data_IF_412498375346
#
_entry.id   IF_412498375346
#
_cell.length_a   1.000
_cell.length_b   1.000
_cell.length_c   1.000
_cell.angle_alpha   90.00
_cell.angle_beta   90.00
_cell.angle_gamma   90.00
#
_symmetry.space_group_name_H-M   'P 1'
#
loop_
_entity.id
_entity.type
_entity.pdbx_description
1 polymer ?
#
# COMPACT_ATOMS: atom_id res chain seq x y z
N UNK A 1 -13.29 10.14 3.72
CA UNK A 1 -11.85 9.64 3.68
C UNK A 1 -11.58 9.99 2.91
N UNK A 2 -9.80 10.52 2.37
CA UNK A 2 -9.66 10.53 1.35
C UNK A 2 -8.72 9.32 1.21
N UNK A 3 -8.93 8.31 -0.34
CA UNK A 3 -8.73 7.50 -0.47
C UNK A 3 -7.05 7.21 -0.50
N UNK A 4 -6.15 7.02 0.32
CA UNK A 4 -4.41 7.13 -0.25
C UNK A 4 -3.75 6.41 -1.21
N UNK A 5 -4.38 5.58 -1.97
CA UNK A 5 -4.09 5.22 -3.42
C UNK A 5 -3.72 6.39 -4.11
N UNK A 6 -5.01 6.86 -4.64
CA UNK A 6 -5.95 8.22 -5.40
C UNK A 6 -4.54 9.26 -5.15
N UNK A 7 -4.85 9.39 -3.72
CA UNK A 7 -3.49 10.63 -3.22
C UNK A 7 -2.21 10.36 -3.78
N UNK A 8 -1.69 9.17 -3.40
CA UNK A 8 -0.57 8.92 -3.83
C UNK A 8 0.06 8.80 -5.43
N UNK A 9 -0.76 8.71 -6.40
CA UNK A 9 -0.74 8.52 -7.73
C UNK A 9 -0.91 10.26 -8.30
N UNK A 10 -2.01 11.29 -7.66
CA UNK A 10 -1.94 12.65 -7.70
C UNK A 10 -0.96 13.46 -7.07
N UNK A 11 -0.21 13.26 -6.33
CA UNK A 11 0.90 13.50 -5.79
C UNK A 11 2.18 13.29 -6.89
N UNK A 12 2.19 11.96 -7.64
CA UNK A 12 2.96 11.66 -8.68
C UNK A 12 2.72 11.87 -9.68
N UNK A 13 1.67 12.80 -10.01
CA UNK A 13 1.45 12.88 -11.50
C UNK A 13 2.28 14.04 -12.36
N UNK A 14 2.84 14.75 -11.91
CA UNK A 14 4.28 15.78 -12.71
C UNK A 14 5.67 15.07 -12.78
N UNK A 15 5.98 13.60 -12.06
CA UNK A 15 7.12 13.23 -11.41
C UNK A 15 8.18 14.27 -10.67
N UNK A 16 7.35 15.37 -10.04
CA UNK A 16 8.41 16.53 -9.49
C UNK A 16 8.59 16.09 -8.16
N UNK A 17 8.14 14.81 -7.52
CA UNK A 17 8.23 14.04 -6.16
C UNK A 17 8.52 12.84 -6.19
N UNK A 18 9.39 12.47 -5.62
CA UNK A 18 9.52 11.18 -5.55
C UNK A 18 8.29 10.39 -4.04
N UNK A 19 7.54 10.03 -4.80
CA UNK A 19 6.22 9.41 -4.07
C UNK A 19 6.32 8.01 -3.51
N UNK A 20 6.39 7.29 -2.45
CA UNK A 20 5.82 6.19 -2.16
C UNK A 20 4.97 5.87 -1.05
N UNK A 21 3.40 4.93 -1.55
CA UNK A 21 2.56 4.34 -1.22
C UNK A 21 2.88 3.29 0.38
N UNK A 22 2.84 3.60 1.11
CA UNK A 22 3.75 2.34 2.13
C UNK A 22 2.04 1.20 2.66
N UNK A 23 1.99 -0.03 1.79
CA UNK A 23 0.58 -0.44 2.13
C UNK A 23 0.96 -1.40 3.09
N UNK A 24 -0.14 -1.47 4.39
CA UNK A 24 0.17 -3.60 5.07
C UNK A 24 0.22 -4.54 4.20
N UNK A 25 0.97 -5.44 4.63
CA UNK A 25 0.93 -6.66 4.66
C UNK A 25 0.42 -7.55 5.34
N UNK A 26 -0.99 -8.42 4.92
CA UNK A 26 -1.72 -9.13 6.20
C UNK A 26 -1.44 -10.85 5.76
N UNK A 27 -1.31 -11.40 6.50
CA UNK A 27 -1.16 -13.09 6.69
C UNK A 27 -2.59 -13.32 5.70
N UNK A 28 -2.18 -14.65 5.53
CA UNK A 28 -3.56 -14.89 4.78
C UNK A 28 -4.85 -15.17 5.24
N UNK A 29 -4.73 -15.74 6.55
CA UNK A 29 -6.04 -15.61 7.16
C UNK A 29 -6.27 -14.44 7.43
N UNK A 30 -5.79 -13.16 7.93
CA UNK A 30 -6.14 -11.89 8.09
C UNK A 30 -6.68 -11.31 6.78
N UNK A 31 -5.94 -11.24 5.81
CA UNK A 31 -6.79 -11.05 4.35
C UNK A 31 -8.46 -11.11 4.02
N UNK A 32 -8.03 -12.96 4.69
CA UNK A 32 -9.77 -13.15 4.53
C UNK A 32 -11.05 -12.45 5.02
N UNK A 33 -9.96 -11.57 6.33
CA UNK A 33 -11.15 -11.02 7.33
C UNK A 33 -11.25 -10.10 7.05
N UNK A 34 -10.31 -9.54 5.99
CA UNK A 34 -10.83 -7.79 5.71
C UNK A 34 -10.71 -7.95 4.75
N UNK A 35 -10.28 -8.15 3.89
CA UNK A 35 -10.68 -8.00 2.26
C UNK A 35 -11.55 -8.25 1.41
N UNK A 36 -12.52 -7.56 0.86
CA UNK A 36 -13.80 -7.98 0.01
C UNK A 36 -13.91 -9.25 -0.83
N UNK A 37 -15.09 -10.05 -1.02
CA UNK A 37 -15.07 -10.45 -2.03
C UNK A 37 -14.33 -11.87 -2.45
N UNK A 38 -13.42 -12.42 -1.13
CA UNK A 38 -12.70 -13.62 -1.08
C UNK A 38 -11.16 -12.93 -1.80
N UNK A 39 -11.03 -11.83 -2.12
CA UNK A 39 -9.67 -11.71 -2.66
C UNK A 39 -8.48 -11.97 -1.82
N UNK A 40 -7.55 -12.62 -1.98
CA UNK A 40 -6.45 -12.68 -1.57
C UNK A 40 -4.96 -12.85 -2.49
N UNK A 41 -4.21 -12.73 -1.71
CA UNK A 41 -2.83 -12.29 -2.21
C UNK A 41 -1.82 -13.25 -1.57
N UNK A 42 -0.84 -13.91 -2.36
CA UNK A 42 0.10 -15.20 -2.08
C UNK A 42 1.41 -14.69 -1.55
N UNK A 43 1.91 -12.81 -2.63
CA UNK A 43 2.64 -12.53 -2.70
C UNK A 43 2.16 -10.93 -2.58
N UNK A 44 3.88 -9.88 -1.80
CA UNK A 44 3.79 -8.50 -1.90
C UNK A 44 3.33 -8.17 -3.47
N UNK A 45 3.99 -8.80 -4.40
CA UNK A 45 4.19 -8.86 -5.53
C UNK A 45 2.86 -8.87 -6.69
N UNK A 46 2.39 -9.75 -6.16
CA UNK A 46 0.69 -9.76 -6.45
C UNK A 46 -0.46 -8.97 -6.30
N UNK A 47 -0.19 -8.07 -5.64
CA UNK A 47 -1.36 -7.30 -4.49
C UNK A 47 -0.56 -6.03 -5.22
N UNK A 48 0.48 -5.45 -5.41
CA UNK A 48 0.86 -4.36 -6.17
C UNK A 48 0.19 -4.32 -7.51
N UNK A 49 -0.02 -5.77 -8.24
CA UNK A 49 -0.19 -5.52 -9.58
C UNK A 49 -1.40 -5.25 -9.54
N UNK A 50 -2.41 -5.96 -8.45
CA UNK A 50 -3.85 -5.66 -9.00
C UNK A 50 -3.86 -4.59 -8.22
N UNK A 51 -3.10 -3.66 -6.79
CA UNK A 51 -3.37 -2.41 -6.91
C UNK A 51 -3.09 -1.28 -8.07
N UNK A 52 -2.02 -1.30 -8.98
CA UNK A 52 -1.79 -0.70 -10.08
C UNK A 52 -2.67 -0.90 -11.13
N UNK A 53 -3.19 -2.44 -11.57
CA UNK A 53 -4.85 -2.78 -12.70
C UNK A 53 -5.78 -1.78 -11.89
N UNK A 54 -6.35 -1.45 -10.78
CA UNK A 54 -7.62 -1.34 -9.89
C UNK A 54 -7.19 0.20 -10.43
N UNK A 55 -6.11 0.75 -10.18
CA UNK A 55 -5.87 2.16 -9.99
C UNK A 55 -5.92 2.79 -12.04
N UNK A 56 -5.15 2.03 -12.87
CA UNK A 56 -5.31 2.11 -14.09
C UNK A 56 -6.34 2.51 -14.81
N UNK A 57 -7.34 1.69 -14.34
CA UNK A 57 -8.67 1.30 -14.81
C UNK A 57 -9.85 2.46 -14.43
N UNK A 58 -9.14 3.71 -13.35
CA UNK A 58 -9.82 4.59 -13.01
C UNK A 58 -9.09 5.95 -12.95
N UNK A 59 -8.02 6.02 -13.79
CA UNK A 59 -6.81 7.03 -13.62
C UNK A 59 -6.93 7.29 -15.68
N UNK A 60 -6.97 8.52 -15.78
CA UNK A 60 -6.25 8.79 -17.22
C UNK A 60 -4.92 9.13 -17.64
N UNK A 61 -4.35 9.30 -16.61
CA UNK A 61 -3.05 9.26 -16.47
C UNK A 61 -1.72 8.12 -16.08
N UNK A 62 -0.51 8.07 -16.52
CA UNK A 62 0.14 7.03 -15.63
C UNK A 62 1.26 7.45 -14.62
N UNK A 63 0.70 7.41 -13.38
CA UNK A 63 1.40 7.70 -12.52
C UNK A 63 2.94 7.17 -11.33
N UNK A 64 3.89 8.00 -11.32
CA UNK A 64 5.14 7.31 -11.33
C UNK A 64 5.46 7.58 -9.16
N UNK A 65 4.91 6.65 -8.90
CA UNK A 65 4.77 6.73 -7.37
C UNK A 65 5.61 4.86 -7.22
N UNK A 66 6.21 4.63 -6.60
CA UNK A 66 6.70 3.62 -5.58
C UNK A 66 5.60 2.98 -4.71
N UNK A 67 5.11 1.57 -4.89
CA UNK A 67 4.55 0.90 -3.84
C UNK A 67 5.54 -0.09 -3.15
N UNK A 68 5.14 0.39 -1.47
CA UNK A 68 6.32 -0.64 -0.95
C UNK A 68 5.07 -0.96 0.50
N UNK A 69 5.53 -2.48 1.26
CA UNK A 69 4.79 -2.98 2.36
C UNK A 69 5.37 -3.52 3.69
N UNK A 70 4.85 -3.06 4.75
CA UNK A 70 5.07 -3.20 5.28
C UNK A 70 4.34 -4.25 6.39
N UNK A 71 4.93 -5.33 7.31
CA UNK A 71 4.70 -6.46 7.46
C UNK A 71 3.14 -5.69 9.07
N UNK A 72 1.80 -6.25 8.96
CA UNK A 72 0.99 -5.95 9.62
C UNK A 72 -0.10 -6.71 10.23
N UNK A 73 -1.07 -6.89 11.14
CA UNK A 73 -2.13 -7.60 11.60
C UNK A 73 -3.36 -7.30 11.59
N UNK A 74 -4.58 -7.94 11.35
CA UNK A 74 -6.15 -7.39 11.78
C UNK A 74 -5.93 -8.07 13.29
N UNK A 75 -6.34 -6.96 14.10
CA UNK A 75 -6.38 -7.50 15.77
C UNK A 75 -8.11 -7.16 15.40
N UNK A 76 -9.01 -8.34 15.30
CA UNK A 76 -10.41 -8.46 15.49
C UNK A 76 -10.66 -8.23 16.68
N UNK A 77 -10.90 -8.09 17.98
CA UNK A 77 -10.88 -7.45 18.89
C UNK A 77 -11.12 -5.97 18.92
N UNK A 78 -10.11 -4.94 17.84
CA UNK A 78 -10.16 -4.42 18.23
C UNK A 78 -10.59 -2.94 16.66
N UNK A 79 -11.12 -4.30 15.51
CA UNK A 79 -11.91 -4.44 14.06
C UNK A 79 -10.55 -3.34 13.98
N UNK A 80 -9.29 -3.15 13.73
CA UNK A 80 -8.12 -2.33 13.07
C UNK A 80 -6.85 -2.96 12.50
N UNK A 81 -6.37 -2.82 11.48
CA UNK A 81 -4.83 -3.67 10.64
C UNK A 81 -4.00 -2.16 11.87
N UNK A 82 -3.11 -3.61 12.68
CA UNK A 82 -2.20 -2.86 13.29
C UNK A 82 -0.65 -3.03 12.83
N UNK A 83 0.23 -2.39 12.65
CA UNK A 83 1.43 -2.40 11.95
C UNK A 83 2.15 -3.43 13.01
N UNK A 84 2.96 -4.50 12.81
CA UNK A 84 4.02 -5.26 13.19
C UNK A 84 5.46 -4.91 13.24
N UNK A 85 5.92 -4.41 13.82
CA UNK A 85 7.46 -3.45 13.82
C UNK A 85 7.07 -2.15 13.75
N UNK A 86 8.47 -1.31 13.13
CA UNK A 86 8.43 -0.20 12.93
C UNK A 86 8.36 0.02 10.85
N UNK A 87 7.49 1.30 11.21
CA UNK A 87 7.09 1.38 9.55
C UNK A 87 8.03 2.20 8.73
N UNK A 88 9.19 2.57 9.34
CA UNK A 88 10.26 3.15 9.10
C UNK A 88 10.91 2.68 8.75
N UNK A 89 11.57 1.68 8.87
CA UNK A 89 12.41 0.18 8.23
C UNK A 89 12.05 0.20 6.74
N UNK A 90 11.18 0.28 6.27
CA UNK A 90 10.81 -0.08 4.87
C UNK A 90 11.17 0.57 3.91
N UNK A 91 11.30 2.16 4.44
CA UNK A 91 12.34 3.04 3.37
C UNK A 91 13.68 3.01 4.03
N UNK A 92 14.29 2.57 3.15
CA UNK A 92 15.78 2.74 3.47
C UNK A 92 16.15 4.27 3.14
N UNK A 93 17.49 4.42 3.91
CA UNK A 93 18.39 5.83 4.71
C UNK A 93 17.94 6.89 3.25
N UNK A 94 18.63 6.17 2.28
CA UNK A 94 18.91 6.63 1.19
C UNK A 94 17.79 7.42 0.19
N UNK A 95 16.46 7.23 0.86
CA UNK A 95 15.52 7.48 0.21
C UNK A 95 14.04 8.33 1.02
N UNK A 96 14.74 8.35 2.33
CA UNK A 96 13.99 9.12 3.25
C UNK A 96 14.51 10.47 3.81
N UNK A 97 13.33 11.50 3.34
CA UNK A 97 13.44 12.55 3.49
C UNK A 97 13.42 13.39 4.80
N UNK A 98 13.79 12.53 6.00
CA UNK A 98 13.86 13.05 7.40
C UNK A 98 14.99 12.25 8.06
N UNK A 99 16.11 12.90 8.28
CA UNK A 99 17.34 11.86 8.82
C UNK A 99 17.16 11.72 10.31
#
# INVERSE_FOLDING_TARGET
AVNPLFRAAFLAKDGSRKVTLVIPWLSLQHQKLVYPNNITFTSPSEHQVYVRQWLQERISFSPDFSIQFYPAKFAVDKRSILSVGDISEVIPDEDADVA
#
